data_IF_390664248207
#
_entry.id   IF_390664248207
#
_cell.length_a   1.000
_cell.length_b   1.000
_cell.length_c   1.000
_cell.angle_alpha   90.00
_cell.angle_beta   90.00
_cell.angle_gamma   90.00
#
_symmetry.space_group_name_H-M   'P 1'
#
loop_
_entity.id
_entity.type
_entity.pdbx_description
1 polymer ?
#
# COMPACT_ATOMS: atom_id res chain seq x y z
N UNK A 1 19.97 7.20 -10.96
CA UNK A 1 19.82 6.35 -10.90
C UNK A 1 20.55 5.30 -10.09
N UNK A 2 20.82 5.09 -9.12
CA UNK A 2 21.86 4.13 -8.57
C UNK A 2 21.86 2.58 -8.89
N UNK A 3 22.56 2.44 -9.24
CA UNK A 3 23.00 0.48 -9.63
C UNK A 3 23.25 -0.24 -8.44
N UNK A 4 22.71 -1.22 -8.32
CA UNK A 4 23.02 -2.47 -7.42
C UNK A 4 24.91 -2.85 -7.64
N UNK A 5 25.44 -2.89 -8.75
CA UNK A 5 26.69 -2.96 -8.67
C UNK A 5 27.20 -1.84 -7.61
N UNK A 6 26.26 -0.21 -8.20
CA UNK A 6 27.06 0.93 -7.17
C UNK A 6 27.28 0.57 -5.66
N UNK A 7 25.97 0.09 -5.49
CA UNK A 7 25.48 -0.04 -4.04
C UNK A 7 26.65 -1.37 -3.50
N UNK A 8 27.24 -2.15 -4.59
CA UNK A 8 27.86 -3.26 -3.52
C UNK A 8 29.35 -2.68 -3.73
N UNK A 9 29.52 -1.87 -4.09
CA UNK A 9 31.56 -1.33 -4.58
C UNK A 9 31.76 -0.78 -3.14
N UNK A 10 30.92 0.40 -2.47
CA UNK A 10 30.88 0.77 -1.29
C UNK A 10 31.14 -0.17 -0.14
N UNK A 11 31.78 -0.21 0.76
CA UNK A 11 31.84 -1.19 2.22
C UNK A 11 30.40 -1.13 2.93
N UNK A 12 30.24 0.13 3.29
CA UNK A 12 29.15 1.04 3.98
C UNK A 12 28.06 0.31 3.23
N UNK A 13 27.65 0.77 1.94
CA UNK A 13 26.34 0.35 1.54
C UNK A 13 26.70 -1.18 1.61
N UNK A 14 27.46 -2.11 0.79
CA UNK A 14 27.27 -3.16 0.95
C UNK A 14 26.41 -3.90 2.20
N UNK A 15 27.65 -3.32 3.00
CA UNK A 15 27.23 -4.45 4.33
C UNK A 15 25.80 -3.44 4.98
N UNK A 16 25.26 -2.53 5.16
CA UNK A 16 24.23 -2.18 5.24
C UNK A 16 23.04 -3.09 4.11
N UNK A 17 23.41 -2.98 2.76
CA UNK A 17 22.53 -3.69 2.19
C UNK A 17 22.08 -5.01 2.12
N UNK A 18 23.07 -5.83 2.36
CA UNK A 18 23.20 -6.95 2.74
C UNK A 18 22.38 -7.49 4.02
N UNK A 19 22.27 -6.61 5.08
CA UNK A 19 21.46 -6.79 6.51
C UNK A 19 20.06 -6.21 6.48
N UNK A 20 19.28 -6.77 4.93
CA UNK A 20 18.10 -6.31 5.01
C UNK A 20 17.52 -7.56 5.64
N UNK A 21 15.51 -6.91 6.00
CA UNK A 21 15.15 -7.74 7.20
C UNK A 21 14.09 -7.60 6.04
N UNK A 22 13.76 -9.09 5.76
CA UNK A 22 12.58 -9.04 4.58
C UNK A 22 11.38 -10.04 5.14
N UNK A 23 11.14 -10.38 6.66
CA UNK A 23 9.86 -10.82 6.90
C UNK A 23 9.78 -10.72 8.80
N UNK A 24 8.34 -10.56 8.77
CA UNK A 24 7.53 -10.02 10.10
C UNK A 24 8.62 -10.45 11.51
N UNK A 25 9.34 -11.88 10.92
CA UNK A 25 10.11 -12.19 12.12
C UNK A 25 11.46 -12.05 12.56
N UNK A 26 11.72 -11.63 11.27
CA UNK A 26 12.97 -10.38 11.55
C UNK A 26 12.89 -9.21 11.63
N UNK A 27 11.64 -8.50 11.97
CA UNK A 27 11.31 -7.14 12.54
C UNK A 27 10.88 -7.47 14.15
N UNK A 28 10.20 -8.65 14.41
CA UNK A 28 10.20 -8.97 15.61
C UNK A 28 11.82 -8.92 16.15
N UNK A 29 12.41 -9.56 16.01
CA UNK A 29 13.72 -9.99 16.49
C UNK A 29 14.29 -8.75 16.99
N UNK A 30 14.58 -7.57 15.84
CA UNK A 30 15.63 -6.51 16.20
C UNK A 30 14.72 -4.96 17.16
N UNK A 31 13.25 -5.65 17.42
CA UNK A 31 12.66 -4.93 17.96
C UNK A 31 13.05 -4.29 19.54
N UNK A 32 13.76 -5.52 19.93
CA UNK A 32 14.15 -5.43 21.69
C UNK A 32 15.53 -5.18 21.79
N UNK A 33 16.20 -4.81 21.06
CA UNK A 33 17.13 -4.22 21.42
C UNK A 33 17.82 -3.05 20.14
N UNK A 34 16.55 -2.76 19.66
CA UNK A 34 17.05 -1.52 18.42
C UNK A 34 15.95 -0.20 18.36
N UNK A 35 16.58 1.02 17.58
CA UNK A 35 15.67 2.21 17.95
C UNK A 35 15.41 2.23 16.10
N UNK A 36 14.43 2.30 16.32
CA UNK A 36 14.03 2.66 14.46
C UNK A 36 14.18 3.90 14.53
N UNK A 37 14.67 4.30 12.96
CA UNK A 37 15.15 5.34 12.17
C UNK A 37 14.11 5.38 10.80
N UNK A 38 12.92 5.96 10.36
CA UNK A 38 12.43 6.64 9.32
C UNK A 38 13.16 7.39 8.00
N UNK A 39 13.53 7.03 6.92
CA UNK A 39 13.97 7.99 5.99
C UNK A 39 13.01 7.85 4.73
N UNK A 40 12.33 9.26 4.81
CA UNK A 40 11.22 9.44 3.72
C UNK A 40 11.86 10.57 2.63
N UNK A 41 11.81 10.32 1.83
CA UNK A 41 12.35 11.49 0.55
C UNK A 41 11.06 11.49 -0.85
N UNK A 42 11.14 13.13 -1.08
CA UNK A 42 10.10 13.80 -2.06
C UNK A 42 10.73 14.21 -2.97
N UNK A 43 11.11 14.02 -4.16
CA UNK A 43 11.88 14.44 -5.40
C UNK A 43 10.88 14.42 -6.17
N UNK A 44 11.20 15.77 -7.48
CA UNK A 44 10.56 16.88 -8.39
C UNK A 44 11.16 16.05 -9.85
N UNK A 45 10.91 15.86 -10.94
CA UNK A 45 11.14 15.57 -12.03
C UNK A 45 11.65 17.21 -12.69
N UNK A 46 13.06 17.44 -13.23
CA UNK A 46 13.14 18.58 -13.54
C UNK A 46 12.61 18.17 -15.14
N UNK A 47 13.94 17.90 -15.90
CA UNK A 47 13.56 17.27 -17.59
C UNK A 47 12.94 16.13 -18.17
N UNK A 48 12.90 15.16 -17.37
CA UNK A 48 12.37 13.97 -17.87
C UNK A 48 12.45 13.18 -16.69
N UNK A 49 11.69 11.82 -16.31
CA UNK A 49 11.58 10.88 -14.95
C UNK A 49 12.91 10.35 -14.68
N UNK A 50 13.27 10.75 -15.48
CA UNK A 50 14.90 10.14 -15.14
C UNK A 50 16.02 11.12 -14.41
N UNK A 51 15.46 12.33 -14.76
CA UNK A 51 16.25 13.43 -14.31
C UNK A 51 15.55 13.95 -12.61
N UNK A 52 15.38 13.87 -11.80
CA UNK A 52 14.86 14.15 -10.49
C UNK A 52 15.57 14.78 -9.46
N UNK A 53 15.21 15.61 -9.18
CA UNK A 53 15.96 16.42 -7.89
C UNK A 53 14.99 16.35 -5.69
N UNK A 54 16.12 16.00 -5.29
CA UNK A 54 15.45 16.03 -3.92
C UNK A 54 15.12 17.37 -3.86
N UNK A 55 13.79 17.49 -3.15
CA UNK A 55 13.93 18.71 -2.62
C UNK A 55 13.00 18.68 -1.05
N UNK A 56 13.02 17.74 -0.20
CA UNK A 56 12.51 17.32 1.00
C UNK A 56 13.05 15.80 1.21
N UNK A 57 13.46 15.95 2.68
CA UNK A 57 14.01 14.69 3.45
C UNK A 57 13.13 14.65 4.85
N UNK A 58 12.26 13.62 4.65
CA UNK A 58 11.59 13.54 6.02
C UNK A 58 12.30 12.12 7.23
N UNK A 59 12.54 12.59 8.54
CA UNK A 59 13.21 11.46 9.18
C UNK A 59 12.11 11.84 10.33
N UNK A 60 11.87 10.26 11.20
CA UNK A 60 11.15 10.14 12.33
C UNK A 60 12.34 8.92 13.01
N UNK A 61 12.13 9.57 14.43
CA UNK A 61 12.99 8.80 15.29
C UNK A 61 11.76 8.04 16.43
N UNK A 62 12.00 6.27 16.15
CA UNK A 62 10.84 5.55 17.30
C UNK A 62 12.14 4.64 18.02
N UNK A 63 11.79 4.98 19.19
CA UNK A 63 13.14 4.31 20.48
C UNK A 63 12.72 3.32 20.57
N UNK A 64 11.46 2.38 20.87
CA UNK A 64 10.81 1.06 20.81
C UNK A 64 9.60 1.09 20.15
N UNK A 65 9.52 0.05 19.13
CA UNK A 65 8.14 -0.21 18.65
C UNK A 65 7.90 -1.19 18.75
N UNK A 66 7.85 -0.95 20.21
CA UNK A 66 6.94 -2.35 20.79
C UNK A 66 5.25 -2.16 21.07
N UNK A 67 4.18 -2.92 20.78
CA UNK A 67 3.42 -3.06 20.08
C UNK A 67 2.53 -2.88 21.32
N UNK A 68 1.76 -2.05 21.54
CA UNK A 68 1.19 -1.78 22.91
C UNK A 68 -0.32 -2.65 22.57
N UNK A 69 -0.58 -3.20 23.73
CA UNK A 69 -2.01 -4.41 23.72
C UNK A 69 -2.50 -3.30 23.59
N UNK A 70 -3.77 -4.05 22.41
CA UNK A 70 -4.93 -3.10 21.72
C UNK A 70 -5.34 -2.11 23.08
N UNK A 71 -5.67 -0.68 23.40
CA UNK A 71 -6.20 0.02 23.88
C UNK A 71 -7.77 -0.80 23.77
N UNK A 72 -8.57 -1.10 24.65
CA UNK A 72 -9.85 -1.67 24.26
C UNK A 72 -10.69 -1.26 23.27
N UNK A 73 -11.69 -2.59 22.51
CA UNK A 73 -12.48 -2.36 21.16
C UNK A 73 -13.48 -0.58 21.10
N UNK A 74 -13.13 -0.05 22.16
CA UNK A 74 -13.94 1.09 22.41
C UNK A 74 -12.74 2.18 22.32
N UNK A 75 -11.79 2.13 22.29
CA UNK A 75 -10.96 3.23 21.91
C UNK A 75 -11.07 3.66 20.74
N UNK A 76 -10.69 4.65 20.43
CA UNK A 76 -11.03 5.60 18.99
C UNK A 76 -10.53 4.57 17.92
N UNK A 77 -10.81 5.28 16.85
CA UNK A 77 -9.79 5.41 15.45
C UNK A 77 -8.48 5.73 15.97
N UNK A 78 -7.06 4.99 15.50
CA UNK A 78 -5.59 5.68 16.24
C UNK A 78 -5.67 6.66 15.34
N UNK A 79 -4.71 7.29 15.99
CA UNK A 79 -3.99 8.84 14.80
C UNK A 79 -2.48 8.90 15.55
N UNK A 80 -1.68 9.59 14.30
CA UNK A 80 -0.53 9.74 14.19
C UNK A 80 -0.50 10.85 15.37
N UNK A 81 -0.89 11.69 15.42
CA UNK A 81 -0.74 12.32 16.83
C UNK A 81 -0.69 12.23 18.04
N UNK A 82 -1.51 10.93 18.62
CA UNK A 82 -1.71 10.20 19.50
C UNK A 82 -0.68 9.59 19.87
N UNK A 83 0.29 8.67 18.69
CA UNK A 83 1.26 7.66 18.22
C UNK A 83 2.56 8.19 18.81
N UNK A 84 2.61 9.59 17.87
CA UNK A 84 3.53 10.65 18.15
C UNK A 84 3.82 11.19 19.32
N UNK A 85 2.75 11.53 20.09
CA UNK A 85 3.08 12.06 21.29
C UNK A 85 3.41 10.79 22.73
N UNK A 86 2.83 9.93 22.21
CA UNK A 86 2.72 8.85 23.08
C UNK A 86 3.83 7.61 22.94
N UNK A 87 4.68 7.64 22.07
CA UNK A 87 5.67 6.99 21.53
C UNK A 87 6.82 7.79 21.72
N UNK A 88 7.00 9.25 21.55
CA UNK A 88 8.24 9.95 22.08
C UNK A 88 8.55 9.74 20.72
N UNK A 89 7.77 10.18 19.40
CA UNK A 89 8.61 9.99 18.18
C UNK A 89 9.42 11.60 18.14
N UNK A 90 10.18 11.23 17.43
CA UNK A 90 11.27 12.46 17.42
C UNK A 90 11.53 12.51 15.95
N UNK A 91 10.81 13.58 14.75
CA UNK A 91 10.41 14.44 13.80
C UNK A 91 11.33 15.41 12.98
N UNK A 92 11.68 15.28 12.23
CA UNK A 92 12.74 16.15 11.18
C UNK A 92 12.45 16.23 10.32
N UNK A 93 11.44 17.59 9.48
CA UNK A 93 11.34 17.49 8.05
C UNK A 93 12.40 18.47 7.57
N UNK A 94 13.55 18.20 6.88
CA UNK A 94 14.36 19.26 5.70
C UNK A 94 13.85 19.88 4.52
N UNK A 95 13.78 21.12 4.59
CA UNK A 95 13.23 21.37 3.07
C UNK A 95 14.51 22.21 2.58
N UNK A 96 15.03 21.18 0.99
CA UNK A 96 16.01 21.67 0.58
C UNK A 96 16.00 22.99 -0.54
N UNK A 97 16.91 23.97 -0.18
CA UNK A 97 16.74 25.03 -0.99
C UNK A 97 16.80 25.07 -2.11
N UNK A 98 16.27 25.31 -3.03
CA UNK A 98 16.47 25.24 -4.34
C UNK A 98 16.90 26.72 -5.32
N UNK A 99 17.49 26.95 -6.11
CA UNK A 99 17.42 27.91 -6.79
C UNK A 99 16.07 28.44 -7.44
N UNK A 100 16.13 29.68 -7.42
CA UNK A 100 14.44 30.03 -7.66
C UNK A 100 14.89 30.19 -9.41
N UNK A 101 15.59 30.31 -10.15
CA UNK A 101 15.85 29.69 -11.35
C UNK A 101 15.75 28.03 -12.07
N UNK A 102 15.76 27.68 -10.69
CA UNK A 102 15.38 26.10 -10.84
C UNK A 102 13.76 25.82 -10.60
N UNK A 103 13.29 26.58 -9.60
CA UNK A 103 11.78 26.63 -9.28
C UNK A 103 11.07 26.94 -10.56
N UNK A 104 11.49 28.01 -11.00
CA UNK A 104 10.52 28.85 -12.07
C UNK A 104 10.59 28.09 -13.20
N UNK A 105 11.51 27.31 -13.57
CA UNK A 105 11.94 26.31 -14.62
C UNK A 105 11.52 24.97 -14.44
N UNK A 106 11.01 24.51 -13.96
CA UNK A 106 10.80 23.00 -13.28
C UNK A 106 9.05 22.72 -13.58
N UNK A 107 8.91 22.04 -14.86
CA UNK A 107 7.86 21.67 -15.66
C UNK A 107 7.64 20.44 -15.04
N UNK A 108 6.55 20.26 -14.15
CA UNK A 108 5.58 19.26 -13.51
C UNK A 108 5.09 18.57 -14.66
N UNK A 109 4.47 16.83 -14.45
CA UNK A 109 4.35 16.25 -14.82
C UNK A 109 2.99 16.18 -14.79
N UNK A 110 2.05 16.60 -16.45
CA UNK A 110 0.79 17.76 -16.41
C UNK A 110 0.95 18.80 -16.83
N UNK A 111 2.19 19.27 -16.70
CA UNK A 111 2.32 21.02 -17.33
C UNK A 111 1.89 21.79 -16.41
N UNK A 112 2.13 21.97 -14.97
CA UNK A 112 1.94 22.85 -14.08
C UNK A 112 3.63 23.03 -13.73
N UNK A 113 3.61 24.49 -13.77
CA UNK A 113 4.92 24.96 -13.36
C UNK A 113 5.26 24.79 -11.95
N UNK A 114 6.57 24.88 -11.38
CA UNK A 114 6.82 25.47 -9.97
C UNK A 114 6.79 24.40 -8.98
N UNK A 115 7.20 24.02 -8.18
CA UNK A 115 7.26 22.97 -6.77
C UNK A 115 5.98 23.05 -6.39
N UNK A 116 5.93 21.56 -6.22
CA UNK A 116 4.81 20.82 -5.18
C UNK A 116 4.30 22.04 -4.17
N UNK A 117 2.81 22.26 -4.20
CA UNK A 117 2.32 23.05 -3.07
C UNK A 117 2.42 21.94 -2.01
N UNK A 118 2.99 21.66 -0.91
CA UNK A 118 2.24 21.20 0.24
C UNK A 118 1.80 20.66 1.35
N UNK A 119 0.84 19.58 1.43
CA UNK A 119 0.59 20.11 3.32
C UNK A 119 1.44 20.54 4.24
N UNK A 120 0.57 21.13 4.99
CA UNK A 120 1.64 21.90 6.46
C UNK A 120 2.32 20.49 7.22
N UNK A 121 3.22 21.09 7.20
CA UNK A 121 3.72 20.48 8.41
C UNK A 121 3.46 19.74 9.71
N UNK A 122 3.42 18.51 10.43
CA UNK A 122 2.69 18.48 11.73
C UNK A 122 3.43 17.97 12.79
N UNK A 123 4.81 17.49 12.37
CA UNK A 123 5.38 16.48 13.38
C UNK A 123 6.61 16.83 13.44
N UNK A 124 7.25 17.69 14.58
CA UNK A 124 8.49 17.89 15.44
C UNK A 124 9.12 18.98 14.39
N UNK A 125 10.29 18.87 14.10
CA UNK A 125 10.80 20.53 13.60
C UNK A 125 11.10 20.32 11.96
N UNK A 126 10.72 21.09 11.63
CA UNK A 126 11.27 21.89 10.32
C UNK A 126 12.00 22.53 9.92
N UNK A 127 12.78 22.38 9.18
CA UNK A 127 14.07 23.28 8.86
C UNK A 127 14.19 23.94 7.35
N UNK A 128 15.12 24.93 6.77
CA UNK A 128 15.50 24.51 5.47
C UNK A 128 17.20 24.31 5.60
N UNK A 129 17.53 24.07 4.26
CA UNK A 129 19.18 23.61 4.42
C UNK A 129 19.71 23.57 3.11
N UNK A 130 20.51 23.82 3.11
CA UNK A 130 20.70 24.06 1.27
C UNK A 130 21.88 22.04 0.98
N UNK A 131 21.52 22.00 0.36
CA UNK A 131 22.37 20.42 -0.33
C UNK A 131 23.44 20.09 0.48
N UNK A 132 24.29 20.98 0.34
CA UNK A 132 25.88 20.81 0.89
C UNK A 132 25.75 21.09 2.60
N UNK A 133 25.10 21.52 3.27
CA UNK A 133 24.42 21.00 4.61
C UNK A 133 23.60 20.10 5.23
N UNK A 134 22.69 19.10 4.10
CA UNK A 134 21.83 17.81 4.04
C UNK A 134 22.41 17.24 4.88
N UNK A 135 23.52 16.53 4.57
CA UNK A 135 24.00 15.50 5.54
C UNK A 135 24.35 15.60 6.31
N UNK A 136 25.32 16.78 7.58
CA UNK A 136 25.24 17.44 8.09
C UNK A 136 23.85 17.22 9.20
N UNK A 137 23.07 17.81 9.09
CA UNK A 137 22.02 18.18 9.44
C UNK A 137 21.41 16.92 9.45
N UNK A 138 21.32 15.70 8.50
CA UNK A 138 20.79 14.24 8.89
C UNK A 138 21.38 13.69 10.09
N UNK A 139 23.23 14.22 10.31
CA UNK A 139 23.75 13.47 11.35
C UNK A 139 23.35 14.00 12.80
N UNK A 140 23.13 15.33 12.46
CA UNK A 140 23.00 15.91 13.76
C UNK A 140 21.57 15.45 14.67
N UNK A 141 20.72 15.08 13.58
CA UNK A 141 19.68 14.55 13.99
C UNK A 141 19.47 13.00 14.33
N UNK A 142 20.42 12.38 13.80
CA UNK A 142 20.63 11.09 14.42
C UNK A 142 21.28 10.81 15.97
N UNK A 143 22.56 12.11 15.51
CA UNK A 143 23.31 11.91 16.71
C UNK A 143 22.73 12.17 17.95
N UNK A 144 21.46 13.32 18.04
CA UNK A 144 20.61 13.66 19.15
C UNK A 144 19.72 12.56 19.46
N UNK A 145 19.42 11.49 18.59
CA UNK A 145 18.48 10.46 19.14
C UNK A 145 19.37 9.82 20.33
N UNK A 146 18.52 9.01 21.04
CA UNK A 146 19.09 8.39 22.48
C UNK A 146 20.00 7.44 21.96
N UNK A 147 21.19 6.89 23.23
CA UNK A 147 22.45 6.52 23.16
C UNK A 147 22.35 4.87 22.57
N UNK A 148 21.06 4.71 22.08
CA UNK A 148 20.66 3.45 21.09
C UNK A 148 22.05 3.12 20.39
N UNK A 149 23.02 2.00 20.62
CA UNK A 149 23.86 1.54 19.59
C UNK A 149 23.36 1.38 18.44
N UNK A 150 22.51 0.81 17.56
CA UNK A 150 21.54 -0.04 16.69
C UNK A 150 20.03 0.28 16.63
N UNK A 151 20.84 1.00 15.54
CA UNK A 151 19.72 1.84 14.56
C UNK A 151 19.62 1.03 13.65
N UNK A 152 18.09 0.70 13.26
CA UNK A 152 17.75 0.00 11.70
C UNK A 152 16.74 1.22 10.97
N UNK A 153 17.26 1.04 10.19
CA UNK A 153 16.78 1.80 8.68
C UNK A 153 14.94 1.59 8.08
N UNK A 154 14.39 2.10 8.66
CA UNK A 154 13.03 1.66 7.99
C UNK A 154 12.37 2.20 7.30
N UNK A 155 11.56 2.04 6.04
CA UNK A 155 10.40 2.97 5.21
C UNK A 155 9.76 2.06 4.09
N UNK A 156 9.12 2.86 3.23
CA UNK A 156 8.00 1.75 2.50
C UNK A 156 7.98 2.38 0.97
N UNK A 157 9.01 1.59 0.81
CA UNK A 157 9.41 2.00 -1.07
C UNK A 157 10.86 2.84 -1.34
N UNK A 158 11.70 1.87 -0.53
CA UNK A 158 12.91 2.47 -0.30
C UNK A 158 13.91 2.51 -1.83
N UNK A 159 13.54 2.58 -2.47
CA UNK A 159 14.61 2.83 -3.91
C UNK A 159 14.73 3.92 -4.21
N UNK A 160 14.12 5.18 -3.93
CA UNK A 160 14.27 6.52 -3.90
C UNK A 160 15.46 6.64 -2.92
N UNK A 161 15.05 6.29 -1.64
CA UNK A 161 15.62 6.20 -0.43
C UNK A 161 17.15 6.04 -0.79
N UNK A 162 17.16 4.79 -1.29
CA UNK A 162 18.57 4.27 -1.42
C UNK A 162 19.87 4.71 -2.62
N UNK A 163 19.03 5.77 -3.46
CA UNK A 163 19.60 6.77 -4.24
C UNK A 163 20.04 7.66 -3.38
N UNK A 164 19.34 8.44 -2.75
CA UNK A 164 19.49 9.69 -1.78
C UNK A 164 20.45 9.29 -1.01
N UNK A 165 20.54 8.34 -0.19
CA UNK A 165 21.17 8.05 0.98
C UNK A 165 22.63 7.60 0.31
N UNK A 166 22.71 7.06 -0.92
CA UNK A 166 24.06 6.67 -1.61
C UNK A 166 25.32 7.62 -2.21
N UNK A 167 23.99 9.08 -2.36
CA UNK A 167 24.35 10.22 -3.60
C UNK A 167 24.38 11.13 -2.51
N UNK A 168 23.47 11.70 -2.00
CA UNK A 168 23.42 12.70 -1.06
C UNK A 168 23.57 13.07 0.62
N UNK A 169 23.46 11.83 1.38
CA UNK A 169 24.43 11.51 2.60
C UNK A 169 24.39 10.41 3.32
N UNK A 170 25.95 9.70 2.39
CA UNK A 170 26.33 8.73 2.05
C UNK A 170 26.75 8.24 3.86
N UNK A 171 27.39 9.37 4.77
CA UNK A 171 27.94 9.00 5.90
C UNK A 171 26.70 8.43 6.70
N UNK A 172 25.17 8.64 6.84
CA UNK A 172 24.33 7.94 7.55
C UNK A 172 24.28 6.88 7.66
N UNK A 173 24.45 6.32 6.38
CA UNK A 173 24.93 5.02 6.14
C UNK A 173 25.55 4.18 7.49
N UNK A 174 26.46 4.88 8.07
CA UNK A 174 27.50 4.27 9.07
C UNK A 174 26.47 3.91 10.63
N UNK A 175 25.39 4.50 10.37
CA UNK A 175 24.44 4.61 11.72
C UNK A 175 23.49 3.38 11.98
N UNK A 176 23.15 2.63 10.95
CA UNK A 176 22.36 1.70 10.41
C UNK A 176 23.08 0.56 11.18
N UNK A 177 22.37 -1.02 11.83
CA UNK A 177 23.20 -1.95 11.88
C UNK A 177 22.06 -3.12 10.78
N UNK A 178 21.32 -2.60 10.54
CA UNK A 178 20.43 -3.42 8.95
C UNK A 178 18.99 -2.13 8.74
N UNK A 179 18.65 -2.78 7.95
CA UNK A 179 17.22 -1.84 7.18
C UNK A 179 16.04 -2.88 6.61
N UNK A 180 14.77 -2.15 6.29
CA UNK A 180 13.96 -3.19 6.38
C UNK A 180 13.05 -2.05 5.20
N UNK A 181 12.54 -2.89 4.10
CA UNK A 181 10.97 -2.23 3.68
C UNK A 181 9.85 -2.81 3.83
N UNK A 182 8.82 -2.26 4.07
CA UNK A 182 7.76 -2.33 5.30
C UNK A 182 6.97 -3.22 4.13
N UNK A 183 6.92 -3.17 2.79
CA UNK A 183 6.13 -3.43 1.92
C UNK A 183 6.67 -5.18 1.89
N UNK A 184 7.97 -5.42 2.13
CA UNK A 184 8.15 -6.42 1.97
C UNK A 184 7.96 -7.37 3.54
N UNK A 185 7.63 -7.20 4.41
CA UNK A 185 6.99 -7.15 5.74
C UNK A 185 5.25 -7.45 5.26
N UNK A 186 4.76 -6.88 4.79
CA UNK A 186 3.28 -6.57 4.16
C UNK A 186 3.13 -7.97 3.60
N UNK A 187 4.22 -8.10 2.77
CA UNK A 187 3.97 -9.53 1.59
C UNK A 187 4.41 -10.42 2.34
N UNK A 188 4.95 -10.70 3.36
CA UNK A 188 5.21 -11.93 4.09
C UNK A 188 3.91 -12.63 4.92
N UNK A 189 3.14 -11.11 5.30
CA UNK A 189 2.20 -11.47 6.27
C UNK A 189 1.06 -11.78 5.30
N UNK A 190 0.84 -11.33 4.38
CA UNK A 190 -0.17 -11.56 3.14
C UNK A 190 0.37 -11.90 1.49
N UNK A 191 0.92 -12.55 1.46
CA UNK A 191 1.73 -13.30 0.10
C UNK A 191 0.74 -13.28 -0.87
N UNK A 192 -0.51 -13.28 -1.22
CA UNK A 192 -1.71 -13.51 -1.91
C UNK A 192 -2.28 -12.33 -3.07
N UNK A 193 -1.51 -11.40 -2.38
CA UNK A 193 -1.75 -9.91 -3.55
C UNK A 193 -0.80 -8.89 -3.43
N UNK A 194 -1.25 -7.91 -4.23
CA UNK A 194 -0.02 -6.96 -4.55
C UNK A 194 -0.24 -5.50 -3.34
N UNK A 195 0.50 -5.64 -2.18
CA UNK A 195 0.40 -4.68 -1.39
C UNK A 195 0.37 -3.34 -1.75
N UNK A 196 -0.69 -3.04 -0.65
CA UNK A 196 -1.54 -1.79 -0.99
C UNK A 196 -0.14 -0.44 -0.48
N UNK A 197 -0.70 0.61 -1.03
CA UNK A 197 0.29 2.00 -0.45
C UNK A 197 0.55 2.20 0.68
N UNK A 198 1.23 2.90 1.56
CA UNK A 198 1.16 3.34 2.79
C UNK A 198 -0.48 3.72 3.75
N UNK A 199 -0.84 4.61 3.03
CA UNK A 199 -1.86 5.46 3.27
C UNK A 199 -3.14 4.50 3.08
N UNK A 200 -3.14 3.58 2.48
CA UNK A 200 -4.33 1.94 2.07
C UNK A 200 -3.88 1.22 3.18
N UNK A 201 -2.32 0.87 3.49
CA UNK A 201 -2.63 0.21 4.77
C UNK A 201 -2.90 0.73 6.31
N UNK A 202 -2.60 1.46 6.34
CA UNK A 202 -3.06 2.62 7.64
C UNK A 202 -4.49 2.60 8.01
N UNK A 203 -5.39 2.72 6.48
CA UNK A 203 -6.88 2.26 6.55
C UNK A 203 -7.04 1.18 6.50
N UNK A 204 -6.43 -0.01 6.61
CA UNK A 204 -6.94 -1.04 6.86
C UNK A 204 -6.58 -1.39 9.04
N UNK A 205 -5.48 -0.83 8.77
CA UNK A 205 -5.18 -0.42 10.35
C UNK A 205 -6.35 0.02 11.39
N UNK A 206 -7.25 1.08 10.51
CA UNK A 206 -8.09 1.72 10.91
C UNK A 206 -7.61 3.17 11.57
N UNK A 207 -6.94 3.80 11.38
CA UNK A 207 -5.95 5.22 11.46
C UNK A 207 -6.85 6.22 11.02
N UNK A 208 -7.19 7.04 12.01
CA UNK A 208 -8.31 8.24 11.67
C UNK A 208 -8.21 8.64 9.61
N UNK A 209 -8.91 8.33 8.87
CA UNK A 209 -8.65 8.98 7.47
C UNK A 209 -8.48 10.48 7.66
N UNK A 210 -9.15 11.26 8.20
CA UNK A 210 -8.54 12.81 8.71
C UNK A 210 -7.18 13.35 8.75
N UNK A 211 -6.81 12.22 9.64
CA UNK A 211 -4.84 12.28 9.84
C UNK A 211 -4.20 11.72 8.78
N UNK A 212 -4.59 10.97 8.10
CA UNK A 212 -3.90 10.30 6.59
C UNK A 212 -4.01 11.47 5.83
N UNK A 213 -5.16 11.97 5.28
CA UNK A 213 -5.23 12.89 4.16
C UNK A 213 -6.40 13.65 4.62
N UNK A 214 -5.79 14.84 5.30
CA UNK A 214 -6.70 16.15 5.76
C UNK A 214 -7.31 16.23 4.64
N UNK A 215 -8.75 16.97 4.76
CA UNK A 215 -9.55 16.89 3.29
C UNK A 215 -9.14 18.35 2.78
N UNK A 216 -9.27 18.62 1.15
CA UNK A 216 -8.87 20.00 1.13
C UNK A 216 -10.21 20.92 1.27
N UNK A 217 -9.91 21.89 2.35
CA UNK A 217 -10.55 22.83 3.27
C UNK A 217 -9.76 22.81 4.22
N UNK A 218 -9.09 23.25 4.63
CA UNK A 218 -8.43 23.97 5.60
C UNK A 218 -7.13 24.73 5.38
N UNK A 219 -7.12 25.98 5.39
CA UNK A 219 -6.34 27.50 5.47
C UNK A 219 -4.77 27.07 4.64
N UNK A 220 -4.79 27.02 3.62
CA UNK A 220 -3.36 27.14 2.64
C UNK A 220 -2.63 26.53 2.13
N UNK A 221 -3.19 24.98 3.06
CA UNK A 221 -2.31 23.81 2.62
C UNK A 221 -2.35 23.93 1.34
N UNK A 222 -1.31 22.97 0.31
CA UNK A 222 -1.10 22.50 -0.65
C UNK A 222 -1.65 20.81 -0.84
N UNK A 223 -1.98 19.70 -1.91
CA UNK A 223 -2.04 18.48 -2.09
C UNK A 223 -0.81 17.37 -1.71
N UNK A 224 0.59 17.95 -2.24
CA UNK A 224 1.42 16.98 -2.02
C UNK A 224 1.85 16.53 -0.70
N UNK A 225 2.44 15.62 -0.92
CA UNK A 225 2.96 15.02 0.45
C UNK A 225 4.10 15.42 1.23
N UNK A 226 4.58 15.33 2.35
CA UNK A 226 5.10 16.08 3.33
C UNK A 226 6.13 14.50 3.81
N UNK A 227 7.36 14.96 3.50
CA UNK A 227 8.06 13.17 3.48
C UNK A 227 8.16 13.40 5.10
N UNK A 228 8.26 14.31 6.03
CA UNK A 228 8.30 14.45 7.38
C UNK A 228 7.04 13.76 8.07
N UNK A 229 5.70 13.89 7.69
CA UNK A 229 4.85 13.46 8.15
C UNK A 229 4.20 11.78 7.29
N UNK A 230 4.96 11.72 6.30
CA UNK A 230 5.11 10.43 5.70
C UNK A 230 6.11 9.52 6.19
N UNK A 231 7.37 9.81 6.82
CA UNK A 231 8.13 9.03 7.83
C UNK A 231 7.39 9.02 8.93
N UNK A 232 6.70 9.81 9.85
CA UNK A 232 5.97 9.40 11.13
C UNK A 232 4.79 8.18 10.81
N UNK A 233 3.78 8.51 9.55
CA UNK A 233 2.96 7.66 8.92
C UNK A 233 3.34 6.31 8.52
N UNK A 234 5.07 6.19 8.49
CA UNK A 234 6.07 4.76 7.90
C UNK A 234 6.02 3.90 9.51
N UNK A 235 6.36 4.84 10.43
CA UNK A 235 6.52 4.45 12.12
C UNK A 235 5.29 3.85 12.35
N UNK A 236 4.29 4.65 12.01
CA UNK A 236 3.16 4.05 12.64
C UNK A 236 2.66 2.72 11.88
N UNK A 237 3.37 2.48 10.72
CA UNK A 237 2.46 1.26 9.93
C UNK A 237 3.59 0.10 10.33
N UNK A 238 5.14 0.68 10.85
CA UNK A 238 5.76 -0.74 11.66
C UNK A 238 5.11 -1.16 12.60
N UNK A 239 3.98 -0.03 13.88
CA UNK A 239 3.60 -0.80 14.91
C UNK A 239 2.32 -1.20 14.96
N UNK A 240 1.71 -0.60 13.51
CA UNK A 240 0.35 -1.36 13.40
C UNK A 240 0.96 -2.80 12.72
N UNK A 241 1.87 -3.45 11.84
CA UNK A 241 1.92 -4.75 11.26
C UNK A 241 2.72 -5.80 12.37
N UNK A 242 3.22 -5.30 13.61
CA UNK A 242 3.11 -6.08 14.45
C UNK A 242 2.09 -6.62 15.37
N UNK A 243 0.85 -6.01 15.19
CA UNK A 243 0.03 -6.58 15.68
C UNK A 243 -0.87 -7.57 15.37
N UNK A 244 -0.86 -9.17 15.81
CA UNK A 244 -1.40 -10.01 15.39
C UNK A 244 -2.63 -9.97 14.62
N UNK A 245 -3.60 -8.81 15.08
CA UNK A 245 -5.07 -8.10 14.79
C UNK A 245 -5.03 -7.72 13.43
N UNK A 246 -4.02 -6.55 13.11
CA UNK A 246 -3.72 -6.60 12.02
C UNK A 246 -3.21 -7.38 11.05
N UNK A 247 -2.45 -8.67 11.35
CA UNK A 247 -1.85 -9.12 10.47
C UNK A 247 -3.14 -9.63 10.02
N UNK A 248 -3.90 -10.04 10.60
CA UNK A 248 -5.52 -10.90 10.20
C UNK A 248 -6.09 -10.04 9.32
N UNK A 249 -6.53 -8.73 9.71
CA UNK A 249 -7.20 -7.80 8.93
C UNK A 249 -6.55 -7.65 7.61
N UNK A 250 -5.17 -7.67 7.73
CA UNK A 250 -4.21 -7.34 6.37
C UNK A 250 -4.59 -8.71 5.13
N UNK A 251 -4.40 -9.97 5.85
CA UNK A 251 -4.43 -11.44 5.11
C UNK A 251 -6.10 -11.63 4.51
N UNK A 252 -6.96 -11.23 5.80
CA UNK A 252 -8.74 -11.28 5.30
C UNK A 252 -8.54 -10.24 3.96
N UNK A 253 -8.30 -9.14 3.95
CA UNK A 253 -8.81 -7.64 3.14
C UNK A 253 -7.66 -8.29 1.45
N UNK A 254 -6.56 -9.13 1.40
CA UNK A 254 -5.62 -9.51 0.25
C UNK A 254 -6.83 -10.73 -0.20
N UNK A 255 -7.18 -11.76 0.44
CA UNK A 255 -7.64 -12.58 0.20
C UNK A 255 -8.67 -12.20 -0.45
N UNK A 256 -10.22 -11.45 0.15
CA UNK A 256 -11.10 -10.90 -0.38
C UNK A 256 -10.89 -10.12 -1.34
N UNK A 257 -9.45 -9.56 -1.81
CA UNK A 257 -9.03 -8.66 -3.37
C UNK A 257 -8.98 -9.92 -4.12
N UNK A 258 -8.53 -10.79 -3.64
CA UNK A 258 -7.55 -12.02 -4.99
C UNK A 258 -9.18 -12.79 -5.11
N UNK A 259 -10.33 -12.79 -4.59
CA UNK A 259 -11.52 -13.38 -4.56
C UNK A 259 -12.55 -12.58 -5.67
N UNK A 260 -12.14 -11.40 -5.27
CA UNK A 260 -13.00 -10.16 -6.02
C UNK A 260 -12.07 -9.87 -7.38
N UNK A 261 -11.40 -10.64 -7.82
CA UNK A 261 -10.30 -9.90 -8.54
C UNK A 261 -9.97 -8.68 -8.80
N UNK A 262 -9.59 -7.72 -8.04
CA UNK A 262 -9.40 -6.35 -8.35
C UNK A 262 -8.06 -6.22 -8.60
N UNK A 263 -7.30 -7.06 -8.38
CA UNK A 263 -6.24 -6.82 -9.05
C UNK A 263 -5.81 -7.54 -10.64
N UNK A 264 -7.10 -7.54 -11.45
CA UNK A 264 -7.10 -8.09 -12.94
C UNK A 264 -7.70 -6.90 -13.55
N UNK A 265 -6.62 -6.92 -14.48
CA UNK A 265 -7.23 -5.65 -15.59
C UNK A 265 -8.74 -5.53 -15.58
N UNK A 266 -9.18 -6.66 -15.65
CA UNK A 266 -10.85 -6.39 -16.63
C UNK A 266 -11.96 -6.06 -15.36
N UNK A 267 -12.38 -4.55 -15.67
CA UNK A 267 -13.06 -3.41 -14.82
C UNK A 267 -14.11 -3.51 -15.03
N UNK A 268 -15.48 -3.27 -14.10
CA UNK A 268 -16.79 -3.42 -14.96
C UNK A 268 -17.69 -4.81 -14.25
N UNK A 269 -18.95 -4.68 -14.92
CA UNK A 269 -19.72 -5.79 -15.15
C UNK A 269 -19.08 -7.07 -15.76
N UNK A 270 -19.42 -7.94 -15.40
CA UNK A 270 -18.40 -9.52 -15.96
C UNK A 270 -19.70 -10.31 -16.21
N UNK A 271 -20.22 -11.08 -16.86
CA UNK A 271 -20.97 -12.59 -16.98
C UNK A 271 -20.09 -13.93 -16.28
N UNK A 272 -20.30 -14.49 -15.30
CA UNK A 272 -19.37 -15.95 -15.11
C UNK A 272 -19.48 -16.32 -16.31
N UNK A 273 -18.30 -17.30 -16.47
CA UNK A 273 -18.00 -18.22 -17.41
C UNK A 273 -18.54 -19.47 -16.56
N UNK A 274 -19.26 -19.97 -17.15
CA UNK A 274 -20.39 -21.45 -16.21
C UNK A 274 -19.32 -22.47 -16.99
N UNK A 275 -17.98 -22.32 -17.64
CA UNK A 275 -17.33 -23.82 -18.09
C UNK A 275 -16.34 -23.60 -16.79
N UNK A 276 -15.91 -22.12 -16.38
CA UNK A 276 -15.03 -22.07 -15.39
C UNK A 276 -15.17 -21.94 -14.21
N UNK A 277 -16.28 -21.73 -13.93
CA UNK A 277 -17.19 -22.01 -12.25
C UNK A 277 -18.75 -22.12 -12.48
N UNK A 278 -18.19 -23.49 -12.83
CA UNK A 278 -20.19 -24.29 -12.81
C UNK A 278 -20.60 -24.06 -11.87
N UNK A 279 -20.00 -24.05 -10.52
CA UNK A 279 -20.99 -23.66 -8.92
C UNK A 279 -21.07 -22.10 -8.87
N UNK A 280 -21.98 -21.32 -9.48
CA UNK A 280 -22.04 -20.21 -9.07
C UNK A 280 -23.87 -19.40 -8.87
N UNK A 281 -23.78 -18.56 -7.97
CA UNK A 281 -24.83 -17.87 -7.61
C UNK A 281 -25.16 -16.79 -7.83
N UNK A 282 -26.17 -16.68 -8.22
CA UNK A 282 -26.55 -15.02 -8.16
C UNK A 282 -26.85 -14.70 -7.53
N UNK A 283 -26.97 -13.10 -6.84
CA UNK A 283 -27.24 -12.51 -5.77
C UNK A 283 -28.02 -11.35 -6.41
N UNK A 284 -29.41 -11.14 -5.93
CA UNK A 284 -30.14 -10.31 -6.37
C UNK A 284 -30.94 -9.44 -5.04
N UNK A 285 -31.70 -8.45 -5.11
CA UNK A 285 -32.29 -7.72 -4.45
C UNK A 285 -33.80 -7.51 -5.19
N UNK A 286 -35.09 -6.26 -4.50
CA UNK A 286 -35.97 -6.52 -5.32
C UNK A 286 -35.64 -4.79 -5.41
N UNK A 287 -34.56 -4.17 -5.05
CA UNK A 287 -33.67 -2.87 -6.10
C UNK A 287 -32.33 -3.04 -6.50
N UNK A 288 -31.46 -1.88 -6.06
CA UNK A 288 -29.99 -1.66 -5.92
C UNK A 288 -29.83 -2.69 -5.12
N UNK A 289 -28.68 -3.62 -4.82
CA UNK A 289 -28.03 -3.87 -3.87
C UNK A 289 -27.36 -3.01 -2.75
N UNK A 290 -27.53 -3.44 -1.33
CA UNK A 290 -27.15 -2.28 -0.07
C UNK A 290 -25.47 -1.82 -0.96
N UNK A 291 -25.12 -0.34 -0.18
CA UNK A 291 -23.89 -0.09 -0.05
C UNK A 291 -23.21 -1.42 0.75
N UNK A 292 -23.73 -2.20 1.53
CA UNK A 292 -22.89 -3.23 2.08
C UNK A 292 -22.46 -4.68 1.03
N UNK A 293 -23.23 -4.37 -0.29
CA UNK A 293 -22.71 -5.51 -0.97
C UNK A 293 -22.60 -5.15 -2.49
N UNK A 294 -23.03 -4.17 -2.91
CA UNK A 294 -22.56 -3.23 -3.97
C UNK A 294 -21.22 -2.86 -4.80
N UNK A 295 -20.51 -4.17 -4.37
CA UNK A 295 -18.72 -4.44 -5.10
C UNK A 295 -18.06 -5.55 -5.04
N UNK A 296 -17.52 -6.52 -5.82
CA UNK A 296 -17.26 -7.61 -5.69
C UNK A 296 -16.12 -7.70 -4.22
N UNK A 297 -15.76 -6.70 -3.87
CA UNK A 297 -14.89 -6.67 -2.86
C UNK A 297 -16.27 -6.99 -1.51
N UNK A 298 -17.13 -6.36 -1.71
CA UNK A 298 -18.08 -6.43 -0.11
C UNK A 298 -18.86 -7.33 -0.15
N UNK A 299 -18.75 -7.83 -1.35
CA UNK A 299 -20.04 -9.62 -1.30
C UNK A 299 -18.33 -10.36 -1.25
N UNK A 300 -17.23 -10.39 -1.15
CA UNK A 300 -15.68 -11.38 -1.02
C UNK A 300 -16.16 -11.70 0.76
N UNK A 301 -15.63 -9.92 1.32
CA UNK A 301 -15.60 -9.50 2.37
C UNK A 301 -16.93 -10.51 3.30
N UNK A 302 -18.11 -9.85 3.04
CA UNK A 302 -19.58 -10.32 3.72
C UNK A 302 -19.42 -11.98 3.55
N UNK A 303 -19.37 -12.30 2.81
CA UNK A 303 -19.48 -14.43 2.61
C UNK A 303 -18.52 -15.19 2.11
N UNK A 304 -17.08 -14.37 3.01
CA UNK A 304 -15.41 -14.47 3.51
C UNK A 304 -15.85 -16.48 3.71
N UNK A 305 -16.68 -16.73 4.96
CA UNK A 305 -16.86 -17.87 5.74
C UNK A 305 -17.25 -18.62 5.10
N UNK A 306 -17.87 -17.98 3.57
CA UNK A 306 -18.31 -19.77 3.01
C UNK A 306 -17.25 -19.98 1.90
N UNK A 307 -16.16 -20.00 1.92
CA UNK A 307 -14.55 -19.60 1.47
C UNK A 307 -14.99 -19.55 -0.29
N UNK A 308 -15.34 -18.60 -1.18
CA UNK A 308 -15.96 -18.32 -2.43
C UNK A 308 -14.49 -18.47 -2.94
N UNK A 309 -14.94 -18.91 -4.31
CA UNK A 309 -13.62 -18.45 -5.12
C UNK A 309 -13.29 -17.35 -6.21
N UNK A 310 -14.59 -16.64 -6.65
CA UNK A 310 -14.82 -15.64 -7.29
C UNK A 310 -16.17 -14.91 -6.81
N UNK A 311 -16.31 -13.29 -6.98
CA UNK A 311 -16.99 -12.59 -7.09
C UNK A 311 -16.81 -11.29 -8.28
N UNK A 312 -18.22 -10.85 -8.59
CA UNK A 312 -18.34 -9.95 -9.45
C UNK A 312 -19.72 -9.38 -9.41
N UNK A 313 -19.76 -8.12 -10.19
CA UNK A 313 -20.58 -7.61 -10.97
C UNK A 313 -21.40 -8.19 -11.69
N UNK A 314 -22.38 -8.47 -12.04
CA UNK A 314 -23.37 -8.94 -13.66
C UNK A 314 -23.80 -7.53 -14.26
N UNK A 315 -24.75 -6.64 -13.17
CA UNK A 315 -24.81 -5.42 -13.54
C UNK A 315 -25.62 -5.15 -12.14
N UNK A 316 -26.43 -3.26 -12.38
CA UNK A 316 -26.73 -2.71 -10.81
C UNK A 316 -27.21 -3.42 -9.91
N UNK A 317 -27.95 -4.75 -10.26
CA UNK A 317 -29.07 -5.09 -9.86
C UNK A 317 -28.98 -6.61 -9.25
N UNK A 318 -27.84 -7.36 -10.07
CA UNK A 318 -27.39 -8.71 -10.14
C UNK A 318 -26.07 -8.65 -10.09
N UNK A 319 -25.26 -9.46 -8.56
CA UNK A 319 -23.85 -10.08 -8.62
C UNK A 319 -23.83 -11.31 -8.71
N UNK A 320 -22.99 -11.71 -8.76
CA UNK A 320 -22.60 -13.46 -8.73
C UNK A 320 -21.40 -13.55 -7.60
N UNK A 321 -21.55 -14.89 -7.36
CA UNK A 321 -20.51 -15.90 -6.55
C UNK A 321 -20.22 -16.95 -6.80
N UNK A 322 -19.03 -17.18 -7.14
CA UNK A 322 -18.33 -18.90 -7.53
C UNK A 322 -18.13 -19.27 -6.23
N UNK A 323 -18.21 -20.68 -6.57
CA UNK A 323 -17.53 -21.59 -5.60
C UNK A 323 -17.11 -22.94 -6.11
N UNK A 324 -16.21 -23.79 -5.43
CA UNK A 324 -15.28 -24.28 -6.08
C UNK A 324 -16.06 -26.31 -6.30
N UNK A 325 -17.23 -26.36 -5.17
CA UNK A 325 -18.19 -27.64 -4.96
C UNK A 325 -18.99 -27.04 -5.17
N UNK A 326 -20.18 -28.10 -5.45
CA UNK A 326 -21.69 -27.89 -5.55
C UNK A 326 -22.25 -28.09 -3.93
N UNK A 327 -21.59 -28.56 -3.25
CA UNK A 327 -22.40 -28.32 -1.96
C UNK A 327 -22.17 -27.14 -1.09
N UNK A 328 -20.85 -26.45 -1.25
CA UNK A 328 -20.88 -24.94 -0.81
C UNK A 328 -21.88 -24.23 -1.58
N UNK A 329 -22.18 -24.14 -2.73
CA UNK A 329 -23.25 -23.01 -3.41
C UNK A 329 -24.55 -23.83 -2.91
N UNK A 330 -24.59 -25.12 -2.50
CA UNK A 330 -25.89 -25.42 -2.31
C UNK A 330 -25.98 -25.03 -0.81
N UNK A 331 -25.06 -24.86 -0.12
CA UNK A 331 -25.06 -24.87 1.61
C UNK A 331 -25.57 -23.18 1.26
N UNK A 332 -24.65 -22.42 0.74
CA UNK A 332 -24.93 -21.17 0.55
C UNK A 332 -25.88 -20.53 0.21
N UNK A 333 -26.37 -20.86 -0.88
CA UNK A 333 -28.36 -20.79 -1.53
C UNK A 333 -28.49 -20.83 -0.35
N UNK A 334 -29.03 -22.09 0.96
CA UNK A 334 -29.68 -22.39 1.80
C UNK A 334 -29.84 -21.11 2.77
N UNK A 335 -28.26 -21.22 3.31
CA UNK A 335 -28.14 -20.39 4.33
C UNK A 335 -28.85 -18.36 3.87
N UNK A 336 -28.45 -18.01 2.57
CA UNK A 336 -28.32 -17.07 2.91
C UNK A 336 -29.57 -16.29 1.38
N UNK A 337 -30.43 -17.23 0.97
CA UNK A 337 -31.18 -17.17 0.27
C UNK A 337 -32.68 -16.60 1.66
N UNK A 338 -33.38 -15.72 1.45
CA UNK A 338 -34.19 -15.00 2.30
C UNK A 338 -33.57 -13.97 3.45
N UNK A 339 -32.43 -13.95 3.22
CA UNK A 339 -31.79 -13.39 4.46
C UNK A 339 -32.67 -11.62 4.34
N UNK A 340 -33.17 -10.98 5.23
CA UNK A 340 -33.33 -9.55 5.60
C UNK A 340 -32.49 -8.81 5.04
N UNK A 341 -32.61 -7.36 4.48
CA UNK A 341 -31.86 -6.63 4.16
C UNK A 341 -31.90 -5.37 4.99
N UNK A 342 -30.77 -4.49 5.47
CA UNK A 342 -30.87 -3.85 7.02
C UNK A 342 -32.06 -2.19 6.48
N UNK A 343 -32.52 -2.36 5.55
CA UNK A 343 -33.15 -0.98 3.98
C UNK A 343 -34.12 -1.84 4.41
N UNK A 344 -34.67 -2.86 4.50
CA UNK A 344 -36.31 -3.58 4.01
C UNK A 344 -35.51 -4.32 2.93
N UNK A 345 -36.69 -5.45 2.63
CA UNK A 345 -36.85 -6.43 1.87
C UNK A 345 -35.59 -7.62 2.22
N UNK A 346 -35.66 -8.81 1.23
CA UNK A 346 -34.92 -9.84 1.25
C UNK A 346 -33.55 -10.27 0.24
N UNK A 347 -32.56 -11.06 0.27
CA UNK A 347 -31.97 -11.47 -0.25
C UNK A 347 -32.72 -12.62 -1.27
N UNK A 348 -32.67 -12.54 -2.49
CA UNK A 348 -32.61 -13.70 -3.94
C UNK A 348 -31.65 -14.00 -4.17
N UNK A 349 -30.63 -15.12 -3.54
CA UNK A 349 -29.79 -16.24 -3.93
C UNK A 349 -30.30 -17.46 -4.88
N UNK A 350 -29.92 -17.18 -5.65
CA UNK A 350 -30.40 -19.08 -6.68
C UNK A 350 -29.08 -19.24 -7.72
N UNK A 351 -29.22 -20.66 -8.54
CA UNK A 351 -28.30 -21.22 -8.85
C UNK A 351 -28.05 -20.62 -10.17
N UNK A 352 -27.11 -19.70 -10.85
CA UNK A 352 -26.77 -19.48 -11.97
C UNK A 352 -27.08 -19.98 -13.03
N UNK A 353 -26.92 -21.50 -13.70
CA UNK A 353 -26.87 -22.72 -14.27
C UNK A 353 -28.52 -22.84 -14.42
N UNK A 354 -29.41 -23.09 -13.12
CA UNK A 354 -30.83 -23.15 -13.66
C UNK A 354 -31.68 -22.01 -13.52
N UNK A 355 -30.91 -20.64 -13.88
CA UNK A 355 -31.64 -19.92 -14.04
C UNK A 355 -31.21 -19.10 -15.28
N UNK A 356 -30.20 -19.92 -16.32
CA UNK A 356 -30.02 -18.90 -17.26
C UNK A 356 -29.75 -20.08 -18.29
N UNK A 357 -29.91 -21.33 -18.12
CA UNK A 357 -29.74 -22.71 -19.44
C UNK A 357 -28.46 -22.81 -19.79
N UNK A 358 -28.38 -23.89 -20.38
CA UNK A 358 -27.36 -24.16 -21.06
C UNK A 358 -27.20 -22.97 -22.05
N UNK A 359 -25.89 -22.21 -22.37
CA UNK A 359 -25.52 -21.11 -23.18
C UNK A 359 -25.37 -21.93 -24.71
N UNK A 360 -26.79 -21.50 -25.50
CA UNK A 360 -26.84 -21.52 -26.85
C UNK A 360 -25.56 -21.36 -27.90
N UNK A 361 -24.84 -22.31 -28.36
CA UNK A 361 -23.76 -22.51 -28.98
C UNK A 361 -23.08 -21.17 -29.66
N UNK A 362 -24.27 -20.18 -30.57
CA UNK A 362 -23.92 -19.17 -31.59
C UNK A 362 -23.46 -18.54 -30.96
N UNK A 363 -23.36 -18.11 -29.52
CA UNK A 363 -22.39 -16.77 -28.79
C UNK A 363 -21.18 -17.21 -28.81
N UNK A 364 -20.31 -18.57 -29.22
CA UNK A 364 -19.35 -19.04 -28.77
C UNK A 364 -18.21 -18.02 -30.33
N UNK A 365 -18.92 -18.23 -31.49
CA UNK A 365 -17.86 -17.51 -32.34
C UNK A 365 -17.78 -15.80 -32.22
N UNK A 366 -18.70 -15.16 -31.96
CA UNK A 366 -18.53 -14.12 -31.07
C UNK A 366 -17.30 -13.57 -30.28
N UNK A 367 -17.05 -14.38 -29.41
CA UNK A 367 -16.64 -14.34 -28.14
C UNK A 367 -14.63 -14.37 -28.32
N UNK A 368 -14.98 -15.77 -29.28
CA UNK A 368 -13.12 -16.21 -29.62
C UNK A 368 -12.95 -15.17 -30.22
N UNK A 369 -13.91 -14.05 -31.19
CA UNK A 369 -13.24 -13.26 -32.11
C UNK A 369 -12.70 -12.01 -31.50
N UNK A 370 -13.69 -11.66 -30.22
CA UNK A 370 -12.94 -10.62 -29.31
C UNK A 370 -11.96 -11.01 -27.88
N UNK A 371 -11.98 -12.33 -27.68
CA UNK A 371 -10.62 -12.27 -27.30
C UNK A 371 -8.96 -12.55 -27.77
N UNK A 372 -9.09 -13.18 -29.29
CA UNK A 372 -7.99 -12.73 -30.29
C UNK A 372 -7.79 -11.69 -30.43
N UNK A 373 -8.51 -10.27 -30.16
CA UNK A 373 -8.00 -9.33 -30.55
C UNK A 373 -8.06 -8.31 -29.59
N UNK A 374 -7.93 -9.09 -28.29
CA UNK A 374 -7.51 -8.30 -27.02
C UNK A 374 -5.96 -9.04 -26.73
N UNK A 375 -5.65 -10.22 -27.31
CA UNK A 375 -3.94 -10.87 -27.24
C UNK A 375 -3.27 -10.70 -27.99
N UNK A 376 -3.44 -10.17 -29.56
CA UNK A 376 -3.04 -8.72 -30.30
C UNK A 376 -2.46 -7.65 -29.53
N UNK A 377 -3.35 -7.14 -28.78
CA UNK A 377 -3.02 -5.70 -28.15
C UNK A 377 -1.95 -5.69 -26.86
N UNK A 378 -2.42 -7.16 -26.60
CA UNK A 378 -1.68 -7.79 -25.11
C UNK A 378 0.27 -8.09 -25.80
N UNK A 379 0.21 -8.22 -26.75
CA UNK A 379 1.86 -8.75 -27.45
C UNK A 379 2.57 -7.64 -27.88
N UNK A 380 1.62 -5.87 -28.34
CA UNK A 380 2.37 -4.79 -28.65
C UNK A 380 3.09 -4.25 -27.52
N UNK A 381 2.93 -4.47 -26.34
CA UNK A 381 2.88 -3.55 -24.98
C UNK A 381 3.90 -4.10 -24.36
N UNK A 382 5.06 -4.61 -24.82
CA UNK A 382 6.23 -5.46 -23.61
C UNK A 382 7.94 -4.61 -24.36
N UNK A 383 7.74 -3.19 -23.64
CA UNK A 383 9.64 -2.89 -23.98
C UNK A 383 9.38 -2.54 -22.45
N UNK A 384 9.95 -3.87 -22.20
CA UNK A 384 10.55 -3.73 -20.67
C UNK A 384 11.73 -2.54 -20.41
N UNK A 385 11.30 -1.77 -19.36
CA UNK A 385 12.61 -0.86 -18.60
C UNK A 385 12.86 -1.73 -17.28
N UNK A 386 14.30 -1.57 -17.19
CA UNK A 386 14.60 -2.41 -15.74
C UNK A 386 14.14 -1.21 -14.87
N UNK A 387 13.48 -1.41 -14.37
CA UNK A 387 13.35 -0.47 -12.58
C UNK A 387 13.99 -1.26 -11.72
N UNK A 388 14.52 -0.32 -10.79
CA UNK A 388 15.32 -0.62 -9.44
C UNK A 388 14.10 -1.77 -8.50
N UNK A 389 12.69 -0.91 -8.49
CA UNK A 389 11.74 -1.65 -7.80
C UNK A 389 11.32 -3.63 -8.06
N UNK A 390 12.20 -3.72 -9.40
CA UNK A 390 12.65 -5.18 -9.31
C UNK A 390 13.74 -5.90 -8.75
N UNK A 391 14.44 -5.07 -8.43
CA UNK A 391 15.56 -5.71 -7.35
C UNK A 391 15.09 -6.38 -6.08
N UNK A 392 13.89 -5.23 -5.72
CA UNK A 392 13.23 -5.43 -4.23
C UNK A 392 12.07 -6.71 -4.84
N UNK A 393 11.77 -7.26 -5.66
CA UNK A 393 11.13 -7.73 -6.03
C UNK A 393 11.16 -9.44 -6.41
N UNK A 394 12.43 -9.77 -6.38
CA UNK A 394 12.90 -11.17 -6.34
C UNK A 394 13.32 -11.90 -5.15
N UNK A 395 12.33 -12.43 -4.44
CA UNK A 395 12.71 -13.70 -3.69
C UNK A 395 12.62 -14.77 -4.62
N UNK A 396 13.82 -15.03 -4.95
CA UNK A 396 13.67 -16.90 -5.29
C UNK A 396 14.06 -17.58 -3.69
N UNK A 397 13.28 -18.63 -3.85
CA UNK A 397 13.74 -19.60 -2.28
C UNK A 397 14.15 -20.81 -3.73
#
# INVERSE_FOLDING_TARGET
>A
MVTYEQLQRDPASRNLFNNRITNLQGLHNVIKDSAFLVIDTEHVAITSEKDRMLHQVGLAYFPAPVPDSPTSPDAGCPTLQDLYASKQLKGLTLNIKIDQDIQDNLVRVGGHGGMPVRRSHRFGQERQVSLEDLETAILDFIQSCDKMTNFVMIGFGMAAEWEYLSTCFPQAMCFFSAWADLRDTAEDIAPAGKVAGLISLLKIFRYNWHDLQPGRGDLGGGVADNAGDDAVATCALVGALLLLENQQKLRLRQECGRIAGIFTKKKGFRVPNSNEYPFTATIRAGSPLPRSLNTPMKLARRFFSYSPQSTGLRSENIDFITFREKEQLDYFIAATHRTPLPMGGVLRVRDYSLEHGRINPENRDRKEKQELRERERSERATSEVVDLESLFSFVQV
#
